data_IF_224616979856
#
_entry.id   IF_224616979856
#
_cell.length_a   1.000
_cell.length_b   1.000
_cell.length_c   1.000
_cell.angle_alpha   90.00
_cell.angle_beta   90.00
_cell.angle_gamma   90.00
#
_symmetry.space_group_name_H-M   'P 1'
#
loop_
_entity.id
_entity.type
_entity.pdbx_description
1 polymer ?
#
# COMPACT_ATOMS: atom_id res chain seq x y z
N UNK A 1 -16.84 -42.59 5.33
CA UNK A 1 -16.43 -41.97 3.96
C UNK A 1 -17.15 -40.57 4.59
N UNK A 2 -17.08 -39.72 5.05
CA UNK A 2 -17.07 -38.05 5.40
C UNK A 2 -15.73 -37.57 5.56
N UNK A 3 -14.62 -37.40 4.91
CA UNK A 3 -13.23 -37.03 5.24
C UNK A 3 -12.73 -36.15 3.80
N UNK A 4 -14.03 -36.09 2.62
CA UNK A 4 -13.72 -35.25 1.38
C UNK A 4 -13.42 -33.55 1.40
N UNK A 5 -15.32 -33.62 2.24
CA UNK A 5 -15.63 -32.61 2.89
C UNK A 5 -15.04 -31.21 3.51
N UNK A 6 -14.77 -32.05 4.29
CA UNK A 6 -13.88 -31.07 4.93
C UNK A 6 -12.51 -30.52 4.55
N UNK A 7 -11.79 -30.78 3.77
CA UNK A 7 -10.72 -30.37 3.29
C UNK A 7 -11.14 -29.20 2.06
N UNK A 8 -12.15 -29.72 1.51
CA UNK A 8 -12.97 -28.20 0.63
C UNK A 8 -13.33 -27.50 1.28
N UNK A 9 -14.39 -27.68 2.34
CA UNK A 9 -14.57 -26.39 3.06
C UNK A 9 -13.42 -25.42 4.02
N UNK A 10 -12.36 -26.35 4.16
CA UNK A 10 -10.97 -25.40 5.39
C UNK A 10 -10.46 -24.68 3.91
N UNK A 11 -10.30 -25.14 2.34
CA UNK A 11 -9.87 -24.63 1.75
C UNK A 11 -10.26 -23.74 1.55
N UNK A 12 -11.63 -23.86 0.74
CA UNK A 12 -12.34 -22.37 0.85
C UNK A 12 -12.19 -21.32 2.28
N UNK A 13 -12.37 -22.05 3.07
CA UNK A 13 -12.88 -20.79 4.44
C UNK A 13 -11.20 -20.13 3.96
N UNK A 14 -10.33 -20.79 4.12
CA UNK A 14 -8.64 -20.11 3.89
C UNK A 14 -9.08 -18.99 2.87
N UNK A 15 -9.40 -19.65 1.25
CA UNK A 15 -9.20 -18.60 0.28
C UNK A 15 -10.13 -17.41 1.06
N UNK A 16 -11.41 -17.75 1.86
CA UNK A 16 -11.99 -15.97 2.02
C UNK A 16 -11.51 -15.47 2.80
N UNK A 17 -10.93 -16.16 4.10
CA UNK A 17 -10.26 -15.31 4.64
C UNK A 17 -8.96 -14.31 4.68
N UNK A 18 -8.11 -15.12 3.59
CA UNK A 18 -7.10 -14.92 2.45
C UNK A 18 -7.60 -13.56 2.22
N UNK A 19 -8.21 -13.43 1.07
CA UNK A 19 -8.92 -12.68 0.50
C UNK A 19 -9.23 -11.36 1.53
N UNK A 20 -9.95 -11.61 2.36
CA UNK A 20 -10.55 -10.46 3.23
C UNK A 20 -8.99 -9.21 3.97
N UNK A 21 -8.60 -10.63 4.49
CA UNK A 21 -7.04 -10.03 5.13
C UNK A 21 -6.17 -9.37 3.97
N UNK A 22 -5.97 -9.73 2.99
CA UNK A 22 -5.22 -9.20 1.65
C UNK A 22 -6.23 -7.78 1.62
N UNK A 23 -7.07 -7.54 1.54
CA UNK A 23 -7.78 -6.10 1.41
C UNK A 23 -7.57 -5.42 2.43
N UNK A 24 -8.21 -5.36 3.70
CA UNK A 24 -7.92 -4.79 4.90
C UNK A 24 -6.36 -4.85 5.00
N UNK A 25 -5.19 -5.57 5.22
CA UNK A 25 -4.31 -5.08 4.84
C UNK A 25 -3.39 -3.96 4.20
N UNK A 26 -4.04 -4.71 2.51
CA UNK A 26 -3.62 -3.67 2.00
C UNK A 26 -4.22 -2.00 2.10
N UNK A 27 -5.69 -1.68 2.78
CA UNK A 27 -6.20 -0.54 2.80
C UNK A 27 -5.19 -0.26 4.06
N UNK A 28 -5.38 -0.24 5.23
CA UNK A 28 -4.69 -0.18 6.45
C UNK A 28 -3.37 0.18 6.16
N UNK A 29 -2.01 -0.60 5.56
CA UNK A 29 -1.17 -0.57 5.42
C UNK A 29 -0.54 0.33 4.23
N UNK A 30 -1.55 0.43 3.34
CA UNK A 30 -1.36 1.03 2.02
C UNK A 30 -0.98 2.74 2.64
N UNK A 31 -2.48 3.10 3.19
CA UNK A 31 -2.36 4.65 4.13
C UNK A 31 -1.14 4.76 4.68
N UNK A 32 -0.69 3.78 5.99
CA UNK A 32 0.52 3.73 6.24
C UNK A 32 1.46 4.33 5.52
N UNK A 33 1.66 4.02 4.30
CA UNK A 33 2.75 4.03 3.35
C UNK A 33 2.75 5.12 2.45
N UNK A 34 1.34 5.21 2.26
CA UNK A 34 0.70 6.47 1.59
C UNK A 34 1.22 7.65 2.43
N UNK A 35 0.98 7.40 3.46
CA UNK A 35 1.27 8.54 4.71
C UNK A 35 2.38 9.33 4.74
N UNK A 36 3.39 7.85 4.95
CA UNK A 36 5.13 8.13 4.91
C UNK A 36 5.38 9.10 3.37
N UNK A 37 4.82 8.48 2.52
CA UNK A 37 5.25 8.86 1.28
C UNK A 37 5.16 10.58 0.75
N UNK A 38 3.30 11.00 1.58
CA UNK A 38 3.20 12.18 1.21
C UNK A 38 4.48 12.95 1.76
N UNK A 39 4.44 12.72 3.20
CA UNK A 39 5.56 13.49 4.38
C UNK A 39 6.93 13.77 3.44
N UNK A 40 7.60 12.30 3.22
CA UNK A 40 8.62 12.49 2.46
C UNK A 40 8.62 13.33 1.13
N UNK A 41 7.75 13.38 0.67
CA UNK A 41 7.67 13.95 -0.51
C UNK A 41 6.88 15.82 -0.31
N UNK A 42 6.50 16.22 0.78
CA UNK A 42 6.54 17.65 1.49
C UNK A 42 4.93 17.76 0.86
N UNK A 43 4.21 16.46 0.64
CA UNK A 43 3.11 16.42 0.34
C UNK A 43 2.07 17.67 1.22
N UNK A 44 1.18 18.24 1.56
CA UNK A 44 0.61 19.20 2.38
C UNK A 44 -0.84 18.04 2.55
N UNK A 45 -1.02 17.73 3.48
CA UNK A 45 -2.15 16.95 3.88
C UNK A 45 -3.79 17.83 3.96
N UNK A 46 -3.21 19.18 3.80
CA UNK A 46 -5.03 19.71 3.83
C UNK A 46 -5.66 19.29 2.20
N UNK A 47 -5.80 18.21 2.12
CA UNK A 47 -6.73 17.74 0.74
C UNK A 47 -7.38 16.45 0.96
N UNK A 48 -8.17 16.11 -0.20
CA UNK A 48 -8.93 15.22 0.26
C UNK A 48 -8.49 13.62 0.44
N UNK A 49 -7.06 13.12 -0.26
CA UNK A 49 -6.29 12.20 -0.30
C UNK A 49 -5.79 12.17 1.35
N UNK A 50 -5.55 13.14 1.92
CA UNK A 50 -4.41 13.40 2.91
C UNK A 50 -5.63 13.16 3.92
N UNK A 51 -6.86 13.30 3.75
CA UNK A 51 -8.13 13.38 5.04
C UNK A 51 -8.06 11.59 4.94
N UNK A 52 -8.45 11.64 3.70
CA UNK A 52 -8.90 9.82 3.56
C UNK A 52 -7.31 8.61 4.39
N UNK A 53 -6.71 9.35 4.41
CA UNK A 53 -4.93 8.74 4.92
C UNK A 53 -5.40 8.90 5.78
N UNK A 54 -5.36 10.13 6.91
CA UNK A 54 -5.40 10.31 8.26
C UNK A 54 -6.40 9.27 8.67
N UNK A 55 -8.00 9.38 8.06
CA UNK A 55 -8.58 8.20 8.60
C UNK A 55 -8.74 7.27 8.48
N UNK A 56 -7.79 6.52 8.04
CA UNK A 56 -7.79 4.64 8.04
C UNK A 56 -6.31 4.88 8.58
N UNK A 57 -5.65 5.82 9.23
CA UNK A 57 -4.24 5.61 9.55
C UNK A 57 -4.25 6.14 10.98
N UNK A 58 -5.25 7.10 11.65
CA UNK A 58 -4.83 7.56 12.83
C UNK A 58 -5.15 6.56 14.01
N UNK A 59 -6.08 5.99 14.03
CA UNK A 59 -6.25 5.58 15.21
C UNK A 59 -5.37 4.35 15.33
N UNK A 60 -4.73 3.82 14.52
CA UNK A 60 -3.20 2.74 14.70
C UNK A 60 -2.16 4.16 14.86
N UNK A 61 -1.87 4.62 13.92
CA UNK A 61 -0.18 5.29 14.16
C UNK A 61 -0.59 6.32 14.99
N UNK A 62 -1.09 7.21 15.93
CA UNK A 62 -1.31 8.01 17.37
C UNK A 62 -1.38 7.21 18.36
N UNK A 63 -1.24 6.16 18.67
CA UNK A 63 -0.80 5.45 19.62
C UNK A 63 0.41 5.02 19.56
N UNK A 64 0.95 4.42 18.41
CA UNK A 64 2.77 4.00 18.18
C UNK A 64 3.22 5.44 18.31
N UNK A 65 2.73 6.37 18.15
CA UNK A 65 3.91 7.84 18.06
C UNK A 65 3.76 8.74 19.36
N UNK A 66 3.22 7.75 20.64
CA UNK A 66 3.85 7.64 21.92
C UNK A 66 5.16 6.98 22.05
N UNK A 67 5.08 5.52 21.41
CA UNK A 67 5.95 4.41 21.70
C UNK A 67 7.36 5.20 20.85
N UNK A 68 7.10 5.60 19.57
CA UNK A 68 7.88 5.56 18.16
C UNK A 68 8.12 7.43 17.81
N UNK A 69 8.73 8.21 18.69
CA UNK A 69 8.06 9.53 18.27
C UNK A 69 8.99 9.85 16.77
N UNK A 70 8.32 10.98 15.88
CA UNK A 70 8.96 10.78 15.11
C UNK A 70 10.27 11.49 14.52
N UNK A 71 10.90 11.18 14.04
CA UNK A 71 12.23 11.40 13.78
C UNK A 71 12.58 12.62 12.17
N UNK A 72 12.62 13.35 12.78
CA UNK A 72 12.72 14.53 11.41
C UNK A 72 11.53 13.94 10.34
N UNK A 73 12.39 14.09 9.49
CA UNK A 73 11.36 12.66 8.11
C UNK A 73 10.92 11.84 7.93
N UNK A 74 10.90 11.41 8.66
CA UNK A 74 10.84 9.54 8.50
C UNK A 74 10.00 9.87 9.42
N UNK A 75 8.17 9.40 9.66
CA UNK A 75 7.45 8.67 10.36
C UNK A 75 7.65 7.40 10.54
N UNK A 76 8.60 7.19 11.78
CA UNK A 76 9.03 5.64 12.32
C UNK A 76 7.48 5.34 12.95
N UNK A 77 6.71 5.83 13.59
CA UNK A 77 5.17 5.27 13.92
C UNK A 77 4.12 4.27 12.59
N UNK A 78 4.64 5.09 11.40
CA UNK A 78 3.58 5.03 10.15
C UNK A 78 4.10 3.45 10.03
N UNK A 79 5.49 3.75 9.85
CA UNK A 79 6.17 2.72 9.15
C UNK A 79 6.15 1.26 10.36
N UNK A 80 6.21 1.45 11.32
CA UNK A 80 5.91 0.39 12.40
C UNK A 80 4.36 -0.14 12.59
N UNK A 81 3.62 0.86 12.27
CA UNK A 81 2.35 0.26 12.07
C UNK A 81 1.81 -0.18 10.60
N UNK A 82 2.52 -0.61 9.44
CA UNK A 82 2.31 -1.00 7.98
C UNK A 82 3.40 -2.11 8.42
N UNK A 83 4.26 -2.57 9.36
CA UNK A 83 4.79 -3.78 9.54
C UNK A 83 4.08 -4.35 10.11
N UNK A 84 3.35 -3.96 11.51
CA UNK A 84 2.89 -4.32 12.17
C UNK A 84 1.45 -5.02 11.78
N UNK A 85 0.48 -4.37 10.69
CA UNK A 85 -0.13 -4.58 9.52
C UNK A 85 -0.14 -6.05 9.08
N UNK A 86 0.97 -5.99 8.06
CA UNK A 86 1.79 -6.84 7.40
C UNK A 86 1.78 -8.01 8.44
N UNK A 87 2.11 -8.17 9.51
CA UNK A 87 3.10 -8.99 10.56
C UNK A 87 1.96 -9.67 11.08
N UNK A 88 0.39 -9.26 11.33
CA UNK A 88 -0.40 -9.67 11.87
C UNK A 88 -1.32 -10.58 10.65
N UNK A 89 -1.24 -10.16 9.84
CA UNK A 89 -1.86 -10.74 8.41
C UNK A 89 -1.17 -11.83 8.61
N UNK A 90 -0.13 -12.15 8.23
CA UNK A 90 0.71 -13.20 8.02
C UNK A 90 0.44 -14.43 9.28
N UNK A 91 0.44 -13.48 10.95
CA UNK A 91 0.24 -14.66 11.66
C UNK A 91 -1.17 -14.81 11.78
N UNK A 92 -1.79 -14.48 11.52
CA UNK A 92 -3.39 -15.00 11.63
C UNK A 92 -3.19 -16.07 10.17
N UNK A 93 -2.65 -16.05 9.19
CA UNK A 93 -3.08 -17.28 7.59
C UNK A 93 -1.70 -17.81 8.78
N UNK A 94 -0.70 -18.31 8.74
CA UNK A 94 0.13 -18.85 9.60
C UNK A 94 -0.88 -19.89 10.75
N UNK A 95 -1.23 -19.39 11.78
CA UNK A 95 -2.23 -20.10 12.41
C UNK A 95 -3.40 -20.80 12.19
N UNK A 96 -3.69 -20.18 10.79
CA UNK A 96 -4.97 -21.00 10.07
C UNK A 96 -4.52 -22.08 9.35
N UNK A 97 -3.13 -22.15 8.91
CA UNK A 97 -2.79 -23.17 8.28
C UNK A 97 -2.07 -24.42 9.36
N UNK A 98 -1.99 -24.31 10.19
CA UNK A 98 -1.94 -25.35 11.50
C UNK A 98 -0.58 -24.92 11.89
N UNK A 99 0.33 -23.61 12.73
CA UNK A 99 1.42 -24.22 13.30
C UNK A 99 2.37 -24.62 12.99
N UNK A 100 3.04 -24.91 12.07
CA UNK A 100 4.27 -25.62 11.77
C UNK A 100 5.19 -24.66 12.58
N UNK A 101 6.16 -25.33 11.85
CA UNK A 101 7.78 -24.27 12.55
C UNK A 101 8.23 -23.34 11.93
N UNK A 102 7.32 -22.70 11.09
CA UNK A 102 7.94 -21.55 10.36
C UNK A 102 7.48 -20.01 11.09
N UNK A 103 7.47 -20.03 12.16
CA UNK A 103 7.31 -18.89 12.74
C UNK A 103 8.36 -18.12 13.04
N UNK A 104 9.70 -18.58 12.75
CA UNK A 104 10.90 -17.68 12.98
C UNK A 104 11.26 -17.04 11.26
N UNK A 105 9.92 -17.52 10.29
CA UNK A 105 10.35 -16.22 9.14
C UNK A 105 9.55 -15.66 8.97
N UNK A 106 8.44 -15.41 10.07
CA UNK A 106 7.47 -14.31 10.08
C UNK A 106 7.63 -12.83 9.81
N UNK A 107 8.81 -12.39 10.45
CA UNK A 107 9.44 -11.37 10.09
C UNK A 107 10.01 -10.95 9.36
N UNK A 108 10.67 -12.23 8.51
CA UNK A 108 10.92 -12.20 7.09
C UNK A 108 9.88 -12.03 5.99
N UNK A 109 8.64 -12.69 6.07
CA UNK A 109 7.65 -12.46 5.08
C UNK A 109 6.63 -11.25 5.65
N UNK A 110 6.79 -11.11 6.44
CA UNK A 110 6.46 -9.85 6.78
C UNK A 110 7.53 -8.27 5.96
N UNK A 111 9.00 -8.45 6.06
CA UNK A 111 9.19 -7.13 4.94
C UNK A 111 9.46 -7.45 3.81
N UNK A 112 8.99 -8.49 3.53
CA UNK A 112 8.86 -9.01 1.92
C UNK A 112 7.81 -8.59 1.71
N UNK A 113 6.71 -8.74 2.72
CA UNK A 113 5.43 -8.18 2.53
C UNK A 113 4.97 -6.82 2.29
N UNK A 114 5.73 -6.01 3.58
CA UNK A 114 5.87 -4.77 3.01
C UNK A 114 6.53 -4.11 1.81
N UNK A 115 7.01 -4.81 1.23
CA UNK A 115 8.24 -4.13 0.17
C UNK A 115 6.93 -4.23 -0.88
N UNK A 116 6.71 -5.98 -1.10
CA UNK A 116 5.24 -5.92 -2.14
C UNK A 116 4.53 -5.02 -1.89
N UNK A 117 3.66 -4.37 -1.26
CA UNK A 117 2.17 -3.52 -0.42
C UNK A 117 2.87 -2.35 -0.87
N UNK A 118 4.19 -1.88 -0.98
CA UNK A 118 4.71 -0.30 -1.41
C UNK A 118 4.60 -0.77 -3.14
N UNK A 119 5.33 -1.20 -3.64
CA UNK A 119 5.55 -1.63 -5.08
C UNK A 119 3.76 -1.39 -5.20
N UNK A 120 2.86 -2.37 -5.48
CA UNK A 120 1.40 -2.71 -5.59
C UNK A 120 0.65 -1.07 -5.41
N UNK A 121 1.11 -0.80 -4.25
CA UNK A 121 0.64 0.73 -4.20
C UNK A 121 0.75 2.22 -4.86
N UNK A 122 2.65 1.88 -5.31
CA UNK A 122 2.96 2.78 -6.31
C UNK A 122 2.26 2.75 -7.65
N UNK A 123 1.96 1.32 -8.20
CA UNK A 123 1.54 0.84 -9.53
C UNK A 123 0.01 0.71 -9.25
N UNK A 124 -0.91 0.89 -7.92
CA UNK A 124 -1.82 1.49 -7.91
C UNK A 124 -1.97 3.09 -8.27
N UNK A 125 -1.15 3.68 -8.01
CA UNK A 125 -1.03 5.12 -7.43
C UNK A 125 -0.98 5.46 -9.26
N UNK A 126 -0.13 5.13 -9.75
CA UNK A 126 0.28 5.21 -11.74
C UNK A 126 -0.64 4.51 -12.05
N UNK A 127 -1.73 3.43 -11.90
CA UNK A 127 -2.72 3.55 -12.62
C UNK A 127 -3.61 5.24 -12.30
N UNK A 128 -4.06 5.41 -11.04
CA UNK A 128 -4.97 6.19 -10.90
C UNK A 128 -4.80 7.63 -11.45
N UNK A 129 -3.62 7.72 -11.90
CA UNK A 129 -2.83 9.09 -12.10
C UNK A 129 -2.92 8.67 -13.42
N UNK A 130 -2.49 7.69 -14.48
CA UNK A 130 -2.89 7.46 -16.03
C UNK A 130 -4.27 7.49 -15.99
N UNK A 131 -5.13 7.47 -15.83
CA UNK A 131 -6.85 7.59 -16.02
C UNK A 131 -7.26 8.43 -15.91
N UNK A 132 -6.63 9.46 -14.54
CA UNK A 132 -6.53 11.07 -14.58
C UNK A 132 -6.28 11.81 -15.69
N UNK A 133 -4.98 11.24 -15.87
CA UNK A 133 -4.67 12.07 -17.36
C UNK A 133 -5.36 12.07 -18.83
N UNK A 134 -6.09 10.74 -19.04
CA UNK A 134 -7.03 10.50 -20.10
C UNK A 134 -8.01 11.43 -20.23
N UNK A 135 -8.55 11.22 -18.73
CA UNK A 135 -9.63 12.37 -18.48
C UNK A 135 -9.69 13.59 -18.32
N UNK A 136 -8.60 14.09 -18.21
CA UNK A 136 -8.08 15.69 -18.23
C UNK A 136 -8.80 16.33 -17.10
N UNK A 137 -8.90 15.19 -15.95
CA UNK A 137 -9.35 15.90 -15.22
C UNK A 137 -8.41 17.13 -13.80
N UNK A 138 -9.58 18.18 -14.18
CA UNK A 138 -8.95 19.34 -12.99
C UNK A 138 -9.58 19.36 -11.92
N UNK A 139 -9.21 18.61 -10.72
CA UNK A 139 -9.62 18.39 -9.67
C UNK A 139 -8.24 18.91 -8.42
N UNK A 140 -8.92 19.03 -7.46
CA UNK A 140 -7.33 19.28 -6.47
C UNK A 140 -6.40 18.03 -6.28
N UNK A 141 -7.40 16.40 -6.28
CA UNK A 141 -7.26 15.53 -6.27
C UNK A 141 -5.92 15.42 -7.68
N UNK A 142 -6.33 15.49 -8.79
CA UNK A 142 -5.15 15.18 -9.69
C UNK A 142 -4.12 15.57 -9.56
N UNK A 143 -3.94 17.04 -8.88
CA UNK A 143 -2.76 17.59 -8.76
C UNK A 143 -1.86 16.65 -7.71
N UNK A 144 -2.35 16.87 -6.45
CA UNK A 144 -1.99 15.80 -5.31
C UNK A 144 -1.52 14.40 -6.07
N UNK A 145 -2.28 13.63 -6.88
CA UNK A 145 -1.18 12.58 -7.58
C UNK A 145 -0.50 12.50 -8.39
N UNK A 146 -0.49 13.56 -9.56
CA UNK A 146 0.64 14.08 -9.92
C UNK A 146 1.97 14.32 -9.00
N UNK A 147 1.45 14.98 -8.16
CA UNK A 147 2.96 15.56 -7.57
C UNK A 147 3.61 14.16 -6.76
N UNK A 148 2.56 13.03 -6.18
CA UNK A 148 3.16 12.03 -5.83
C UNK A 148 3.82 11.03 -6.98
N UNK A 149 3.15 11.10 -8.03
CA UNK A 149 3.64 10.29 -8.97
C UNK A 149 5.17 11.05 -10.10
N UNK A 150 5.26 12.33 -9.99
CA UNK A 150 6.70 13.03 -10.10
C UNK A 150 8.05 12.22 -10.38
N UNK A 151 8.00 11.99 -8.54
CA UNK A 151 9.55 11.69 -8.81
C UNK A 151 9.96 10.41 -9.29
N UNK A 152 8.59 9.63 -10.00
CA UNK A 152 8.90 8.15 -10.20
C UNK A 152 8.74 8.26 -11.72
N UNK A 153 8.24 9.36 -12.05
CA UNK A 153 7.72 9.44 -13.62
C UNK A 153 9.16 10.61 -14.18
N UNK A 154 9.77 11.15 -13.33
CA UNK A 154 10.38 12.13 -13.93
C UNK A 154 11.76 11.67 -14.96
N UNK A 155 12.46 10.34 -14.44
CA UNK A 155 13.03 9.90 -15.63
C UNK A 155 12.72 9.39 -16.86
N UNK A 156 11.51 8.82 -17.06
CA UNK A 156 10.69 8.16 -17.96
C UNK A 156 10.42 9.33 -18.57
N UNK A 157 9.88 10.65 -17.80
CA UNK A 157 9.66 11.87 -18.93
C UNK A 157 10.65 12.25 -19.47
N UNK A 158 12.13 12.38 -19.17
CA UNK A 158 13.04 12.82 -19.91
C UNK A 158 13.53 11.85 -21.68
N UNK A 159 12.78 10.73 -21.63
CA UNK A 159 13.40 9.65 -22.48
C UNK A 159 11.37 9.50 -23.49
N UNK A 160 10.58 9.59 -22.90
CA UNK A 160 8.92 9.84 -23.39
C UNK A 160 8.64 10.93 -23.79
N UNK A 161 8.95 11.94 -24.79
CA UNK A 161 7.76 13.28 -25.22
C UNK A 161 6.37 12.92 -24.98
N UNK A 162 5.78 14.07 -24.18
CA UNK A 162 4.22 13.85 -23.92
C UNK A 162 4.09 13.93 -25.85
N UNK A 163 3.03 12.89 -26.12
CA UNK A 163 2.49 12.79 -27.42
C UNK A 163 0.65 12.98 -27.23
N UNK A 164 0.82 13.96 -28.40
CA UNK A 164 -0.79 14.32 -28.29
C UNK A 164 -1.57 15.45 -27.12
N UNK A 165 -0.87 15.72 -26.04
CA UNK A 165 -1.11 16.04 -24.89
C UNK A 165 -1.56 14.76 -23.65
N UNK A 166 -1.04 13.83 -23.78
CA UNK A 166 -1.25 12.19 -23.22
C UNK A 166 -0.11 12.18 -22.54
N UNK A 167 -0.02 11.90 -21.48
CA UNK A 167 1.49 11.55 -20.96
C UNK A 167 1.52 9.93 -21.22
N UNK A 168 1.88 9.10 -21.57
CA UNK A 168 2.33 8.00 -22.08
C UNK A 168 3.26 7.54 -20.88
N UNK A 169 4.08 8.35 -20.26
CA UNK A 169 4.87 7.46 -19.39
C UNK A 169 4.63 7.03 -18.54
N UNK A 170 3.55 6.56 -17.85
CA UNK A 170 2.71 5.89 -16.97
C UNK A 170 2.41 4.41 -17.67
N UNK A 171 1.99 4.25 -18.56
CA UNK A 171 2.22 2.86 -19.08
C UNK A 171 3.34 2.35 -19.30
N UNK A 172 4.35 2.75 -19.86
CA UNK A 172 5.99 2.53 -19.88
C UNK A 172 5.77 2.02 -18.76
N UNK A 173 6.08 2.99 -17.95
CA UNK A 173 6.44 2.37 -16.32
C UNK A 173 5.63 1.37 -15.78
N UNK A 174 4.24 1.05 -15.92
CA UNK A 174 3.67 -0.17 -15.33
C UNK A 174 4.40 -1.48 -16.24
N UNK A 175 4.98 -1.55 -17.59
CA UNK A 175 5.48 -2.23 -18.51
C UNK A 175 6.53 -3.36 -17.95
N UNK A 176 7.29 -2.36 -17.58
CA UNK A 176 8.72 -2.46 -17.00
C UNK A 176 8.89 -3.18 -15.43
#
# INVERSE_FOLDING_TARGET
MPRCGQGRLRFMLYQIVSFLLDVVAGLLGGACLLRIYMQWQRVPFNNPVGRLVFALSDWMVLPLRRVVPPLGRWDGASLLAALLVVLTQYGILWLLVGMGDGWVWLPVLALFGLARMAIMGLIGLLIVYAVMSWVQAHSPISHVIARLCEPVLRPVRRIIPLVGGIDLSPLVLLVL
#
